data_IF_577767238939
#
_entry.id   IF_577767238939
#
_cell.length_a   1.000
_cell.length_b   1.000
_cell.length_c   1.000
_cell.angle_alpha   90.00
_cell.angle_beta   90.00
_cell.angle_gamma   90.00
#
_symmetry.space_group_name_H-M   'P 1'
#
loop_
_entity.id
_entity.type
_entity.pdbx_description
1 polymer ?
#
# COMPACT_ATOMS: atom_id res chain seq x y z
N UNK A 1 10.01 -17.43 -7.91
CA UNK A 1 10.05 -16.01 -8.38
C UNK A 1 10.82 -14.89 -8.62
N UNK A 2 10.80 -14.47 -9.58
CA UNK A 2 11.87 -13.46 -9.90
C UNK A 2 11.77 -12.30 -8.99
N UNK A 3 12.88 -11.47 -9.46
CA UNK A 3 13.36 -10.05 -8.54
C UNK A 3 11.74 -9.44 -8.46
N UNK A 4 11.54 -9.19 -7.25
CA UNK A 4 10.63 -8.26 -6.54
C UNK A 4 11.29 -6.59 -6.64
N UNK A 5 10.63 -5.64 -6.70
CA UNK A 5 10.94 -4.46 -6.47
C UNK A 5 10.06 -3.74 -5.98
N UNK A 6 9.89 -2.53 -5.24
CA UNK A 6 9.25 -1.68 -4.31
C UNK A 6 9.33 -0.81 -5.64
N UNK A 7 8.22 -0.21 -5.69
CA UNK A 7 7.36 1.20 -6.48
C UNK A 7 7.71 2.66 -5.43
N UNK A 8 7.65 3.71 -5.61
CA UNK A 8 7.50 4.54 -4.99
C UNK A 8 6.51 4.89 -3.71
N UNK A 9 5.56 4.25 -3.93
CA UNK A 9 4.29 4.53 -4.04
C UNK A 9 3.99 3.47 -2.12
N UNK A 10 3.61 4.27 -1.20
CA UNK A 10 3.28 4.05 -0.23
C UNK A 10 1.91 4.14 0.09
N UNK A 11 1.20 2.86 0.86
CA UNK A 11 -0.29 3.29 1.01
C UNK A 11 -0.83 2.88 2.40
N UNK A 12 -1.52 4.12 3.30
CA UNK A 12 -1.99 4.24 4.34
C UNK A 12 -3.37 3.99 4.07
N UNK A 13 -4.05 3.28 5.21
CA UNK A 13 -5.50 3.75 5.20
C UNK A 13 -6.11 4.12 6.66
N UNK A 14 -6.11 5.30 6.97
CA UNK A 14 -6.18 5.82 8.84
C UNK A 14 -7.45 5.73 9.18
N UNK A 15 -7.37 5.71 10.45
CA UNK A 15 -8.83 5.31 11.01
C UNK A 15 -9.48 6.77 10.49
N UNK A 16 -8.76 7.81 10.90
CA UNK A 16 -9.57 9.10 10.39
C UNK A 16 -9.46 9.75 9.00
N UNK A 17 -9.81 9.47 7.89
CA UNK A 17 -9.38 10.07 6.80
C UNK A 17 -9.06 11.06 6.57
N UNK A 18 -10.40 12.26 7.01
CA UNK A 18 -10.09 13.83 6.84
C UNK A 18 -8.91 14.24 7.81
N UNK A 19 -8.77 13.48 9.27
CA UNK A 19 -7.84 14.75 9.82
C UNK A 19 -6.46 13.67 9.35
N UNK A 20 -6.31 12.70 8.88
CA UNK A 20 -4.88 12.52 8.48
C UNK A 20 -4.88 13.74 7.06
N UNK A 21 -5.04 13.49 6.43
CA UNK A 21 -4.86 14.20 4.87
C UNK A 21 -5.19 15.89 5.47
N UNK A 22 -5.86 16.47 6.14
CA UNK A 22 -5.32 17.65 6.97
C UNK A 22 -3.86 17.55 7.43
N UNK A 23 -3.56 16.39 8.73
CA UNK A 23 -2.42 16.67 9.09
C UNK A 23 -1.02 16.61 8.06
N UNK A 24 -1.43 15.57 7.05
CA UNK A 24 -0.07 15.77 6.23
C UNK A 24 -0.14 17.10 5.44
N UNK A 25 -1.49 17.55 4.95
CA UNK A 25 -1.14 18.64 4.51
C UNK A 25 -0.71 20.47 5.32
N UNK A 26 -1.44 20.46 6.24
CA UNK A 26 -1.28 21.78 6.71
C UNK A 26 -0.13 21.48 7.61
N UNK A 27 0.25 20.16 8.51
CA UNK A 27 0.79 20.10 9.47
C UNK A 27 2.45 19.88 9.06
N UNK A 28 2.15 18.72 8.49
CA UNK A 28 3.79 18.28 7.64
C UNK A 28 4.14 19.21 6.01
N UNK A 29 3.15 19.87 5.44
CA UNK A 29 2.97 21.06 4.53
C UNK A 29 3.28 19.85 3.39
N UNK A 30 3.15 18.50 3.14
CA UNK A 30 3.20 17.55 1.91
C UNK A 30 2.49 18.16 0.58
N UNK A 31 2.73 18.13 -0.29
CA UNK A 31 2.02 18.39 -1.75
C UNK A 31 1.31 17.92 -2.32
N UNK A 32 -0.70 17.71 -2.29
CA UNK A 32 -1.15 17.24 -2.83
C UNK A 32 -0.67 16.90 -4.62
N UNK A 33 -0.90 15.87 -4.81
CA UNK A 33 -0.84 15.71 -6.38
C UNK A 33 -1.78 14.70 -6.86
N UNK A 34 -2.49 14.37 -6.30
CA UNK A 34 -4.00 13.69 -6.97
C UNK A 34 -5.09 13.72 -5.60
N UNK A 35 -6.44 13.86 -6.45
CA UNK A 35 -7.21 13.89 -5.35
C UNK A 35 -8.46 13.43 -6.00
N UNK A 36 -8.85 12.30 -4.93
CA UNK A 36 -9.95 11.51 -5.86
C UNK A 36 -11.28 11.95 -4.61
N UNK A 37 -12.33 11.22 -5.28
CA UNK A 37 -13.13 10.70 -3.55
C UNK A 37 -12.45 9.77 -3.02
N UNK A 38 -12.54 9.95 -1.40
CA UNK A 38 -11.89 9.05 -0.93
C UNK A 38 -10.32 8.67 -0.99
N UNK A 39 -9.63 9.38 -2.03
CA UNK A 39 -8.04 9.25 -1.84
C UNK A 39 -7.30 10.35 -2.00
N UNK A 40 -6.52 10.29 -1.24
CA UNK A 40 -5.72 11.74 -1.81
C UNK A 40 -4.03 11.57 -2.18
N UNK A 41 -3.10 11.26 -2.76
CA UNK A 41 -1.91 11.39 -3.27
C UNK A 41 -1.11 12.72 -2.50
N UNK A 42 -0.20 12.18 -2.00
CA UNK A 42 1.11 13.26 -1.74
C UNK A 42 2.58 12.53 -2.38
N UNK A 43 3.01 14.17 -2.96
CA UNK A 43 4.06 14.05 -3.47
C UNK A 43 5.55 14.29 -2.26
N UNK A 44 6.40 13.85 -1.80
CA UNK A 44 6.95 13.50 -0.40
C UNK A 44 8.27 13.78 -1.07
N UNK A 45 8.61 13.59 -1.93
CA UNK A 45 10.32 13.93 -2.54
C UNK A 45 11.18 12.61 -3.00
N UNK A 46 10.79 12.05 -1.79
CA UNK A 46 11.48 10.64 -1.96
C UNK A 46 10.06 9.44 -2.25
N UNK A 47 9.21 9.30 -1.60
CA UNK A 47 7.68 8.69 -2.05
C UNK A 47 6.84 9.43 -2.47
N UNK A 48 5.74 9.00 -2.78
CA UNK A 48 4.13 9.19 -3.60
C UNK A 48 3.09 8.76 -2.03
N UNK A 49 2.69 8.96 -1.06
CA UNK A 49 2.07 8.44 -0.22
C UNK A 49 0.65 8.35 -0.63
N UNK A 50 0.11 7.15 -0.30
CA UNK A 50 -1.75 7.16 -1.04
C UNK A 50 -2.20 7.31 0.69
N UNK A 51 -3.15 7.80 0.43
CA UNK A 51 -4.13 7.96 1.70
C UNK A 51 -5.55 7.75 1.41
N UNK A 52 -5.86 6.46 1.86
CA UNK A 52 -7.10 5.85 1.39
C UNK A 52 -8.60 5.92 2.88
N UNK A 53 -9.52 6.44 1.72
CA UNK A 53 -10.95 6.03 3.29
C UNK A 53 -11.54 4.74 3.02
N UNK A 54 -10.89 3.82 3.53
CA UNK A 54 -11.51 2.43 3.46
C UNK A 54 -11.22 1.76 4.56
N UNK A 55 -11.99 0.16 4.82
CA UNK A 55 -11.73 -0.30 5.86
C UNK A 55 -11.37 -1.54 5.59
N UNK A 56 -10.43 -2.36 6.09
CA UNK A 56 -10.62 -1.73 7.63
C UNK A 56 -9.12 -1.12 8.04
N UNK A 57 -9.20 -0.15 9.04
CA UNK A 57 -7.42 0.90 9.02
C UNK A 57 -6.02 -0.02 8.61
N UNK A 58 -5.56 0.78 8.37
CA UNK A 58 -3.95 -0.54 7.58
C UNK A 58 -2.88 1.30 8.09
N UNK A 59 -2.30 0.69 8.39
CA UNK A 59 -0.60 0.83 8.65
C UNK A 59 -0.01 1.12 6.82
N UNK A 60 1.23 1.48 7.30
CA UNK A 60 1.79 1.78 6.06
C UNK A 60 1.80 0.25 5.32
N UNK A 61 1.81 0.41 3.61
CA UNK A 61 2.08 -0.31 2.79
C UNK A 61 2.84 -0.63 1.62
N UNK A 62 3.77 -1.11 1.71
CA UNK A 62 4.32 -1.12 0.11
C UNK A 62 4.04 -1.69 -1.07
N UNK A 63 4.16 -1.18 -2.68
CA UNK A 63 3.76 -1.61 -3.38
C UNK A 63 4.97 -2.49 -3.77
N UNK A 64 5.19 -3.45 -3.95
CA UNK A 64 6.18 -4.73 -4.37
C UNK A 64 5.07 -5.32 -5.80
N UNK A 65 6.03 -4.79 -6.92
CA UNK A 65 6.40 -5.55 -8.42
C UNK A 65 6.54 -6.72 -8.36
N UNK A 66 5.86 -7.87 -8.90
CA UNK A 66 6.16 -9.11 -9.81
C UNK A 66 5.57 -9.43 -11.07
N UNK A 67 6.23 -10.28 -11.85
CA UNK A 67 5.76 -10.94 -12.70
C UNK A 67 4.60 -11.45 -12.98
N UNK A 68 4.84 -12.02 -11.70
CA UNK A 68 3.51 -13.42 -11.73
C UNK A 68 2.62 -13.33 -10.61
N UNK A 69 1.72 -12.75 -9.97
CA UNK A 69 1.08 -12.18 -8.48
C UNK A 69 0.64 -13.89 -8.23
N UNK A 70 -0.01 -14.68 -8.50
CA UNK A 70 -0.08 -15.77 -8.27
C UNK A 70 1.07 -16.58 -7.73
N UNK A 71 1.73 -16.67 -8.64
CA UNK A 71 3.28 -17.49 -8.31
C UNK A 71 3.96 -16.91 -7.19
N UNK A 72 4.08 -15.72 -6.99
CA UNK A 72 4.40 -14.43 -6.17
C UNK A 72 3.71 -15.35 -4.49
N UNK A 73 2.24 -15.62 -4.74
CA UNK A 73 1.50 -15.49 -3.44
C UNK A 73 1.78 -16.81 -2.89
N UNK A 74 1.86 -17.95 -3.71
CA UNK A 74 1.69 -19.27 -3.20
C UNK A 74 3.30 -18.89 -3.04
N UNK A 75 4.56 -18.78 -3.51
CA UNK A 75 5.65 -18.72 -2.72
C UNK A 75 5.88 -18.43 -1.07
N UNK A 76 5.13 -17.24 -1.41
CA UNK A 76 5.12 -15.99 0.01
C UNK A 76 4.85 -16.92 0.82
N UNK A 77 3.82 -17.75 0.64
CA UNK A 77 2.67 -18.30 2.01
C UNK A 77 3.39 -19.66 2.19
N UNK A 78 4.36 -20.17 1.23
CA UNK A 78 4.95 -21.21 1.53
C UNK A 78 6.25 -20.89 2.35
N UNK A 79 6.98 -20.02 1.95
CA UNK A 79 8.15 -19.10 3.33
C UNK A 79 7.71 -18.47 4.23
N UNK A 80 6.27 -18.76 4.63
CA UNK A 80 6.10 -18.17 6.26
C UNK A 80 5.35 -16.32 6.22
N UNK A 81 4.93 -15.92 4.57
CA UNK A 81 3.68 -14.68 4.78
C UNK A 81 2.35 -15.34 5.03
N UNK A 82 1.73 -14.42 5.66
CA UNK A 82 0.41 -14.37 5.77
C UNK A 82 -0.41 -13.98 4.91
N UNK A 83 -2.04 -13.71 4.44
CA UNK A 83 -2.43 -12.87 3.62
C UNK A 83 -3.50 -12.02 4.49
N UNK A 84 -2.78 -10.41 4.48
CA UNK A 84 -3.88 -9.51 5.34
C UNK A 84 -5.17 -9.00 4.93
N UNK A 85 -5.15 -8.80 3.35
CA UNK A 85 -6.57 -8.62 3.01
C UNK A 85 -6.11 -8.83 1.23
N UNK A 86 -7.10 -9.37 1.01
CA UNK A 86 -7.63 -10.10 -0.42
C UNK A 86 -9.00 -9.15 -1.37
N UNK A 87 -8.56 -8.54 -1.51
CA UNK A 87 -10.08 -7.56 -2.43
C UNK A 87 -10.15 -7.90 -3.81
N UNK A 88 -10.51 -8.75 -4.07
CA UNK A 88 -10.61 -9.60 -5.66
C UNK A 88 -11.26 -8.79 -6.79
N UNK A 89 -12.45 -7.98 -6.16
CA UNK A 89 -12.99 -7.01 -7.01
C UNK A 89 -11.91 -5.73 -7.26
N UNK A 90 -11.40 -5.58 -6.79
CA UNK A 90 -10.22 -4.53 -6.99
C UNK A 90 -8.83 -4.93 -6.51
N UNK A 91 -8.09 -5.22 -7.72
CA UNK A 91 -6.87 -6.25 -7.81
C UNK A 91 -6.15 -5.38 -6.65
N UNK A 92 -6.05 -6.06 -5.39
CA UNK A 92 -4.97 -5.74 -4.13
C UNK A 92 -5.00 -6.57 -3.51
N UNK A 93 -4.00 -7.22 -2.77
CA UNK A 93 -3.82 -8.61 -2.26
C UNK A 93 -2.56 -7.57 -1.15
N UNK A 94 -2.76 -7.68 0.37
CA UNK A 94 -1.70 -6.85 1.14
C UNK A 94 -1.04 -8.63 1.74
N UNK A 95 0.03 -8.71 1.72
CA UNK A 95 0.88 -9.58 2.44
C UNK A 95 1.59 -8.66 3.46
N UNK A 96 1.91 -10.49 4.76
CA UNK A 96 2.77 -10.00 5.55
C UNK A 96 3.45 -10.76 5.24
N UNK A 97 4.97 -10.80 5.96
CA UNK A 97 5.82 -11.46 5.95
C UNK A 97 6.31 -11.70 7.01
N UNK A 98 7.21 -13.02 7.38
CA UNK A 98 7.57 -13.52 8.80
C UNK A 98 8.00 -12.24 9.50
N UNK A 99 8.76 -11.18 9.55
CA UNK A 99 9.44 -9.98 10.05
C UNK A 99 8.50 -8.94 10.27
N UNK A 100 7.65 -8.54 9.90
CA UNK A 100 6.23 -7.73 9.86
C UNK A 100 6.17 -6.52 8.74
N UNK A 101 6.92 -6.89 7.56
CA UNK A 101 7.02 -6.17 6.51
C UNK A 101 5.65 -6.67 6.14
N UNK A 102 4.78 -5.48 5.79
CA UNK A 102 2.99 -5.64 4.47
C UNK A 102 3.45 -5.24 3.35
N UNK A 103 2.96 -5.43 2.48
CA UNK A 103 3.14 -5.19 0.85
C UNK A 103 1.86 -5.54 -0.04
N UNK A 104 1.56 -4.83 -0.39
CA UNK A 104 0.44 -4.97 -1.59
C UNK A 104 1.43 -5.94 -2.86
N UNK A 105 0.90 -6.67 -3.35
CA UNK A 105 1.54 -7.48 -4.33
C UNK A 105 0.57 -6.94 -5.92
N UNK A 106 1.60 -6.49 -6.74
CA UNK A 106 0.86 -6.05 -7.85
C UNK A 106 2.07 -6.70 -9.38
N UNK A 107 1.34 -6.70 -10.38
CA UNK A 107 1.98 -7.17 -11.37
C UNK A 107 2.75 -5.75 -12.05
N UNK A 108 4.25 -6.28 -12.21
CA UNK A 108 4.90 -5.39 -13.32
C UNK A 108 4.50 -5.37 -14.85
#
# INVERSE_FOLDING_TARGET
MDRARTTRDVIIRPADFDAAVAFYEQVLGLRIFDRLPGRVGFETGGLRLFVERAAPAHGPVLELLVSDVEQARRELLEHGCTVELDEPDFPRIYMRDPHGLVFNLARR
#
